data_IF_902370387998
#
_entry.id   IF_902370387998
#
_cell.length_a   1.000
_cell.length_b   1.000
_cell.length_c   1.000
_cell.angle_alpha   90.00
_cell.angle_beta   90.00
_cell.angle_gamma   90.00
#
_symmetry.space_group_name_H-M   'P 1'
#
loop_
_entity.id
_entity.type
_entity.pdbx_description
1 polymer ?
#
# COMPACT_ATOMS: atom_id res chain seq x y z
N UNK A 1 10.26 28.12 -5.17
CA UNK A 1 10.26 27.84 -3.78
C UNK A 1 10.99 26.64 -3.56
N UNK A 2 11.69 26.74 -2.58
CA UNK A 2 12.31 25.27 -1.82
C UNK A 2 11.33 24.36 -1.28
N UNK A 3 10.95 23.83 -1.60
CA UNK A 3 10.37 22.49 -0.91
C UNK A 3 10.55 22.65 0.40
N UNK A 4 10.13 22.87 1.44
CA UNK A 4 10.94 22.64 2.58
C UNK A 4 10.09 21.82 3.45
N UNK A 5 10.92 20.10 3.24
CA UNK A 5 10.50 18.87 3.85
C UNK A 5 10.49 19.35 5.37
N UNK A 6 9.27 18.89 5.97
CA UNK A 6 8.96 18.80 7.20
C UNK A 6 9.65 17.72 8.07
N UNK A 7 10.40 18.47 8.68
CA UNK A 7 11.30 17.45 9.95
C UNK A 7 10.88 17.20 11.33
N UNK A 8 9.65 16.41 11.30
CA UNK A 8 9.12 16.56 12.94
C UNK A 8 7.78 15.71 12.42
N UNK A 9 7.57 15.09 13.98
CA UNK A 9 6.46 13.93 13.65
C UNK A 9 5.46 14.82 13.76
N UNK A 10 4.14 13.86 13.55
CA UNK A 10 2.93 14.46 13.08
C UNK A 10 2.20 13.33 14.14
N UNK A 11 1.33 13.95 14.67
CA UNK A 11 -0.19 13.28 15.07
C UNK A 11 -1.12 13.71 15.02
N UNK A 12 -2.06 12.96 14.41
CA UNK A 12 -3.73 13.25 13.95
C UNK A 12 -4.44 12.23 14.42
N UNK A 13 -5.78 12.89 14.01
CA UNK A 13 -6.89 11.90 14.56
C UNK A 13 -7.74 11.83 13.30
N UNK A 14 -8.03 10.81 12.55
CA UNK A 14 -9.04 10.65 11.35
C UNK A 14 -10.53 9.87 11.77
N UNK A 15 -11.56 11.22 11.57
CA UNK A 15 -12.75 10.01 12.02
C UNK A 15 -13.83 10.21 10.48
N UNK A 16 -14.02 9.14 10.68
CA UNK A 16 -14.85 8.34 9.66
C UNK A 16 -16.30 8.42 10.53
N UNK A 17 -17.25 9.01 9.67
CA UNK A 17 -18.97 8.88 10.25
C UNK A 17 -19.11 8.17 8.57
N UNK A 18 -19.89 7.12 8.77
CA UNK A 18 -20.54 6.56 7.64
C UNK A 18 -22.35 5.89 8.24
N UNK A 19 -23.18 6.78 7.48
CA UNK A 19 -24.50 6.89 7.52
C UNK A 19 -25.20 5.62 6.09
N UNK A 20 -25.64 3.99 6.56
CA UNK A 20 -26.21 3.53 5.21
C UNK A 20 -25.42 3.31 4.21
N UNK A 21 -23.56 3.31 4.85
CA UNK A 21 -22.69 3.29 3.44
C UNK A 21 -22.15 1.75 3.97
N UNK A 22 -21.51 0.82 3.07
CA UNK A 22 -20.88 -0.28 3.09
C UNK A 22 -19.52 -0.04 2.68
N UNK A 23 -18.92 0.66 3.49
CA UNK A 23 -17.16 0.85 3.20
C UNK A 23 -16.21 -0.48 3.63
N UNK A 24 -16.43 -0.84 4.40
CA UNK A 24 -16.09 -2.19 5.16
C UNK A 24 -16.75 -3.34 4.15
N UNK A 25 -16.65 -3.51 3.59
CA UNK A 25 -17.01 -5.28 3.46
C UNK A 25 -16.75 -6.41 4.15
N UNK A 26 -17.14 -7.77 4.35
CA UNK A 26 -16.74 -8.67 4.18
C UNK A 26 -17.10 -9.39 2.53
N UNK A 27 -16.00 -11.01 2.63
CA UNK A 27 -16.63 -11.21 1.17
C UNK A 27 -17.53 -11.92 0.74
N UNK A 28 -19.09 -11.78 1.54
CA UNK A 28 -20.10 -12.32 1.14
C UNK A 28 -20.91 -10.26 1.09
N UNK A 29 -19.84 -9.73 0.99
CA UNK A 29 -20.90 -8.08 0.75
C UNK A 29 -21.22 -7.85 1.86
N UNK A 30 -21.04 -7.74 2.81
CA UNK A 30 -22.03 -7.42 4.06
C UNK A 30 -20.73 -6.88 5.00
N UNK A 31 -21.66 -5.74 5.67
CA UNK A 31 -20.58 -5.06 6.52
C UNK A 31 -19.61 -5.64 7.77
N UNK A 32 -18.69 -5.83 7.99
CA UNK A 32 -18.04 -6.37 8.70
C UNK A 32 -17.86 -6.18 10.03
N UNK A 33 -18.67 -7.00 10.58
CA UNK A 33 -19.30 -7.37 12.22
C UNK A 33 -18.37 -8.26 13.11
N UNK A 34 -18.34 -7.51 14.65
CA UNK A 34 -17.93 -8.81 15.37
C UNK A 34 -18.92 -9.63 16.00
N UNK A 35 -18.78 -10.36 16.85
CA UNK A 35 -19.76 -11.58 16.72
C UNK A 35 -20.72 -11.43 18.16
N UNK A 36 -20.82 -10.12 18.70
CA UNK A 36 -21.54 -9.08 19.20
C UNK A 36 -22.45 -8.06 18.32
N UNK A 37 -21.83 -8.19 16.57
CA UNK A 37 -22.96 -7.55 15.63
C UNK A 37 -22.66 -5.98 15.89
N UNK A 38 -21.79 -5.85 16.18
CA UNK A 38 -21.24 -3.88 16.18
C UNK A 38 -19.92 -3.74 15.01
N UNK A 39 -21.09 -3.50 13.92
CA UNK A 39 -20.18 -2.74 12.63
C UNK A 39 -18.60 -2.21 13.00
N UNK A 40 -17.57 -2.19 12.33
CA UNK A 40 -16.10 -1.79 12.62
C UNK A 40 -15.97 -1.52 11.00
N UNK A 41 -14.98 -0.55 10.95
CA UNK A 41 -14.27 -0.32 10.13
C UNK A 41 -12.55 -0.55 10.24
N UNK A 42 -11.95 -1.38 9.47
CA UNK A 42 -10.44 -1.86 9.55
C UNK A 42 -9.67 -0.71 9.08
N UNK A 43 -8.27 -0.89 10.16
CA UNK A 43 -7.16 0.53 9.26
C UNK A 43 -6.96 -0.25 7.89
N UNK A 44 -7.19 -1.76 7.64
CA UNK A 44 -6.89 -1.47 5.91
C UNK A 44 -7.68 -1.07 5.53
N UNK A 45 -8.87 -1.09 5.35
CA UNK A 45 -9.97 -0.59 4.89
C UNK A 45 -9.50 1.32 4.63
N UNK A 46 -9.41 1.70 5.60
CA UNK A 46 -8.67 2.95 5.56
C UNK A 46 -7.67 2.98 4.79
N UNK A 47 -6.63 2.51 4.81
CA UNK A 47 -4.84 2.80 4.25
C UNK A 47 -4.91 2.78 2.72
N UNK A 48 -6.10 1.70 2.16
CA UNK A 48 -5.53 1.07 0.73
C UNK A 48 -6.29 2.22 0.19
N UNK A 49 -7.16 2.70 -0.17
CA UNK A 49 -7.67 3.98 -0.44
C UNK A 49 -6.41 5.15 -0.82
N UNK A 50 -5.98 5.24 0.67
CA UNK A 50 -4.76 5.83 0.98
C UNK A 50 -3.77 6.29 0.17
N UNK A 51 -3.02 5.23 0.22
CA UNK A 51 -1.88 4.40 -0.20
C UNK A 51 -2.23 4.06 -1.91
N UNK A 52 -3.32 3.85 -2.12
CA UNK A 52 -3.95 3.99 -3.86
C UNK A 52 -3.59 5.24 -4.19
N UNK A 53 -4.30 6.37 -3.48
CA UNK A 53 -4.03 7.42 -4.33
C UNK A 53 -2.55 8.02 -4.15
N UNK A 54 -1.86 7.54 -3.07
CA UNK A 54 -0.56 8.53 -3.31
C UNK A 54 0.35 7.20 -4.22
N UNK A 55 -0.37 6.10 -4.59
CA UNK A 55 0.38 5.72 -5.64
C UNK A 55 -0.09 5.94 -7.31
N UNK A 56 -1.12 6.62 -7.23
CA UNK A 56 -1.37 6.85 -8.75
C UNK A 56 -0.99 8.78 -8.65
N UNK A 57 -0.44 9.15 -7.71
CA UNK A 57 -0.21 10.25 -7.75
C UNK A 57 1.25 10.44 -7.98
N UNK A 58 2.12 8.93 -7.99
CA UNK A 58 3.39 8.72 -8.50
C UNK A 58 4.69 8.94 -7.43
N UNK A 59 3.75 8.83 -6.14
CA UNK A 59 4.71 8.66 -4.54
C UNK A 59 4.91 7.44 -4.38
N UNK A 60 6.14 7.55 -3.84
CA UNK A 60 6.79 5.81 -3.54
C UNK A 60 6.32 5.27 -2.49
N UNK A 61 5.01 4.34 -2.65
CA UNK A 61 3.92 3.55 -2.07
C UNK A 61 4.85 2.45 -2.10
N UNK A 62 5.61 1.57 -0.86
CA UNK A 62 6.40 0.42 -1.02
C UNK A 62 5.49 -0.71 -0.32
N UNK A 63 4.04 -0.67 0.50
CA UNK A 63 3.81 -1.94 1.06
C UNK A 63 2.03 -1.79 0.34
N UNK A 64 2.33 -1.76 -0.96
CA UNK A 64 0.33 -2.12 -1.96
C UNK A 64 0.72 -2.89 -2.49
N UNK A 65 -0.48 -3.93 -2.94
CA UNK A 65 -0.74 -5.06 -4.08
C UNK A 65 -0.35 -4.89 -5.24
N UNK A 66 0.78 -4.79 -5.73
CA UNK A 66 1.65 -4.64 -6.97
C UNK A 66 2.17 -6.06 -7.85
N UNK A 67 1.21 -6.08 -9.28
CA UNK A 67 1.62 -7.65 -9.98
C UNK A 67 2.40 -7.20 -10.55
N UNK A 68 3.44 -8.27 -11.17
CA UNK A 68 4.15 -9.11 -12.71
C UNK A 68 3.50 -9.74 -13.07
N UNK A 69 4.24 -9.44 -14.15
CA UNK A 69 4.21 -10.96 -15.64
C UNK A 69 4.91 -11.59 -15.09
N UNK A 70 4.25 -12.85 -14.49
CA UNK A 70 4.95 -13.78 -14.61
C UNK A 70 6.02 -14.88 -15.93
N UNK A 71 6.73 -15.91 -15.55
CA UNK A 71 7.08 -16.58 -16.78
C UNK A 71 5.81 -16.97 -17.52
N UNK A 72 6.14 -17.29 -18.95
CA UNK A 72 5.43 -17.83 -20.12
C UNK A 72 5.46 -19.05 -19.75
N UNK A 73 4.41 -19.75 -19.72
CA UNK A 73 3.72 -21.44 -19.46
C UNK A 73 4.22 -21.31 -20.64
N UNK A 74 4.06 -22.88 -21.12
CA UNK A 74 4.82 -23.85 -21.72
C UNK A 74 3.55 -24.18 -23.09
N UNK A 75 1.86 -23.19 -23.07
CA UNK A 75 0.91 -22.66 -23.38
C UNK A 75 0.69 -21.45 -24.18
N UNK A 76 1.71 -20.75 -23.76
CA UNK A 76 1.84 -19.34 -24.62
C UNK A 76 1.28 -17.99 -23.04
N UNK A 77 0.54 -19.11 -22.47
CA UNK A 77 -0.36 -18.27 -21.38
C UNK A 77 0.77 -17.21 -20.44
N UNK A 78 0.22 -16.01 -19.82
CA UNK A 78 1.25 -15.06 -18.98
C UNK A 78 0.55 -15.10 -18.04
N UNK A 79 0.87 -15.65 -16.49
CA UNK A 79 0.50 -15.06 -15.48
C UNK A 79 0.79 -13.86 -14.88
N UNK A 80 -0.05 -13.38 -14.13
CA UNK A 80 -0.14 -12.24 -13.12
C UNK A 80 0.48 -12.45 -11.57
N UNK A 81 1.23 -12.29 -10.94
CA UNK A 81 2.05 -12.55 -9.85
C UNK A 81 2.34 -11.61 -8.87
N UNK A 82 1.92 -11.64 -7.84
CA UNK A 82 1.96 -10.35 -6.37
C UNK A 82 3.70 -10.35 -6.72
N UNK A 83 3.90 -9.44 -6.78
CA UNK A 83 5.64 -8.75 -6.36
C UNK A 83 5.57 -9.03 -4.96
N UNK A 84 7.10 -9.64 -4.70
CA UNK A 84 7.70 -9.18 -3.00
C UNK A 84 7.74 -8.01 -2.91
N UNK A 85 8.07 -7.42 -1.89
CA UNK A 85 8.66 -6.60 -0.95
C UNK A 85 10.36 -6.16 -1.96
N UNK A 86 10.93 -7.16 -2.15
CA UNK A 86 12.17 -6.91 -2.88
C UNK A 86 11.59 -6.33 -4.42
N UNK A 87 11.26 -6.93 -5.45
CA UNK A 87 10.52 -6.49 -6.57
C UNK A 87 10.04 -5.74 -6.26
N UNK A 88 8.74 -5.05 -5.78
CA UNK A 88 8.43 -3.55 -5.45
C UNK A 88 9.45 -2.60 -4.48
N UNK A 89 10.35 -2.81 -4.30
CA UNK A 89 11.75 -1.65 -3.72
C UNK A 89 12.26 -1.55 -5.20
N UNK A 90 12.67 -2.90 -6.09
CA UNK A 90 13.44 -2.58 -7.01
C UNK A 90 13.00 -1.56 -8.22
N UNK A 91 11.60 -1.95 -8.09
CA UNK A 91 10.40 -1.23 -9.32
C UNK A 91 10.51 0.48 -9.03
N UNK A 92 10.68 0.76 -7.65
CA UNK A 92 11.03 2.28 -7.05
C UNK A 92 11.99 2.83 -7.14
N UNK A 93 13.01 2.13 -6.68
CA UNK A 93 14.29 2.88 -6.81
C UNK A 93 15.39 2.27 -7.57
N UNK A 94 14.74 0.91 -8.02
CA UNK A 94 16.17 0.52 -8.85
C UNK A 94 16.76 -0.70 -8.42
N UNK A 95 17.36 -1.47 -9.50
CA UNK A 95 18.65 -2.45 -8.94
C UNK A 95 19.28 -2.19 -8.08
N UNK A 96 19.07 -2.21 -6.78
CA UNK A 96 20.45 -1.42 -6.00
C UNK A 96 20.96 -2.70 -4.75
N UNK A 97 22.18 -2.81 -4.74
CA UNK A 97 22.65 -4.15 -3.27
C UNK A 97 21.60 -3.93 -2.19
N UNK A 98 20.71 -5.14 -1.89
CA UNK A 98 20.47 -4.24 -0.84
C UNK A 98 20.98 -4.92 0.25
N UNK A 99 22.49 -5.38 0.65
CA UNK A 99 23.39 -5.25 1.32
C UNK A 99 23.68 -3.80 1.91
N UNK A 100 24.43 -2.74 0.94
CA UNK A 100 24.31 -1.47 1.12
C UNK A 100 22.93 -1.21 2.32
N UNK A 101 22.82 -1.25 3.19
CA UNK A 101 21.93 -0.74 4.22
C UNK A 101 21.36 0.93 4.25
N UNK A 102 22.98 1.38 4.48
CA UNK A 102 22.92 3.01 4.22
C UNK A 102 21.96 3.68 3.23
N UNK A 103 22.13 3.14 2.22
CA UNK A 103 21.30 3.47 0.86
C UNK A 103 19.99 2.80 0.77
N UNK A 104 19.73 1.75 1.38
CA UNK A 104 18.29 1.27 1.23
C UNK A 104 17.51 2.18 2.38
N UNK A 105 18.00 2.30 3.87
CA UNK A 105 17.02 3.06 4.67
C UNK A 105 17.20 4.71 3.81
N UNK A 106 17.88 5.29 3.39
CA UNK A 106 18.00 6.43 2.63
C UNK A 106 16.71 6.26 1.63
N UNK A 107 16.21 5.26 0.89
CA UNK A 107 15.28 5.03 -0.02
C UNK A 107 14.21 4.98 0.59
N UNK A 108 14.40 4.23 1.84
CA UNK A 108 13.42 3.88 2.12
C UNK A 108 12.42 4.94 3.21
N UNK A 109 13.18 6.17 3.77
CA UNK A 109 12.99 7.22 4.33
C UNK A 109 11.97 8.04 3.66
N UNK A 110 12.13 8.08 1.55
CA UNK A 110 11.20 8.65 0.82
C UNK A 110 9.81 7.76 0.80
N UNK A 111 9.59 6.81 1.16
CA UNK A 111 8.49 5.77 0.76
C UNK A 111 7.49 5.99 2.05
N UNK A 112 6.25 5.58 1.15
CA UNK A 112 5.13 5.91 2.30
C UNK A 112 4.87 3.94 2.31
N UNK A 113 5.00 3.81 3.44
CA UNK A 113 4.60 2.38 4.06
C UNK A 113 2.65 2.01 4.25
#
# INVERSE_FOLDING_TARGET
>A
MENKTMNKRVYGILGISSIMGNWNADFSGYPKSTSDGNVFGSDKALKYPMKKMWDNEEQNVLYIKSLAFGEKGKDGSISLTPRTLKERYELLFGEDDLKDVKKVLTNLMTAVD
#
